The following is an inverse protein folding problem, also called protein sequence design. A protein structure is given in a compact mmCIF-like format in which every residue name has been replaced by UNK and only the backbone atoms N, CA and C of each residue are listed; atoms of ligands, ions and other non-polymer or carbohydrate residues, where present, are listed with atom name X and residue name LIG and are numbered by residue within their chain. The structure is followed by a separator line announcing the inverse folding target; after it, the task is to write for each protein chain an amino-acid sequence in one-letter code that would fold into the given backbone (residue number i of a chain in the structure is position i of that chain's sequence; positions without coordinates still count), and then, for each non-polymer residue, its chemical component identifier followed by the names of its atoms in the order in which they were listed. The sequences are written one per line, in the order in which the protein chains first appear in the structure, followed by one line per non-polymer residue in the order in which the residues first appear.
data_IF_116148926904
#
_entry.id   IF_116148926904
#
_cell.length_a   1.000
_cell.length_b   1.000
_cell.length_c   1.000
_cell.angle_alpha   90.00
_cell.angle_beta   90.00
_cell.angle_gamma   90.00
#
_symmetry.space_group_name_H-M   'P 1'
#
loop_
_entity.id
_entity.type
_entity.pdbx_description
1 polymer ?
#
# COMPACT_ATOMS: atom_id res chain seq x y z
N UNK A 1 -2.63 -24.47 -22.05
CA UNK A 1 -2.40 -24.61 -20.40
C UNK A 1 -3.97 -24.60 -20.71
N UNK A 2 -4.71 -25.13 -19.59
CA UNK A 2 -6.44 -24.52 -19.14
C UNK A 2 -6.65 -23.63 -18.70
N UNK A 3 -7.47 -23.04 -18.35
CA UNK A 3 -7.85 -21.80 -17.90
C UNK A 3 -7.53 -21.75 -16.29
N UNK A 4 -6.81 -20.41 -16.62
CA UNK A 4 -5.97 -20.13 -14.73
C UNK A 4 -7.49 -19.27 -13.94
N UNK A 5 -8.03 -20.34 -12.67
CA UNK A 5 -8.60 -19.66 -12.11
C UNK A 5 -8.30 -18.85 -10.81
N UNK A 6 -8.79 -17.05 -11.07
CA UNK A 6 -7.76 -16.54 -9.88
C UNK A 6 -8.91 -16.03 -8.98
N UNK A 7 -8.56 -16.33 -7.95
CA UNK A 7 -9.94 -15.45 -6.44
C UNK A 7 -9.38 -14.40 -6.03
N UNK A 8 -10.47 -13.17 -6.13
CA UNK A 8 -9.92 -12.70 -5.04
C UNK A 8 -10.95 -12.21 -3.86
N UNK A 9 -10.33 -12.47 -3.06
CA UNK A 9 -11.60 -12.45 -1.24
C UNK A 9 -11.28 -11.15 -1.05
N UNK A 10 -12.66 -10.16 -1.14
CA UNK A 10 -12.49 -8.53 -0.42
C UNK A 10 -12.74 -7.42 -1.87
N UNK A 11 -13.56 -8.62 -3.14
CA UNK A 11 -13.25 -7.75 -4.30
C UNK A 11 -13.89 -6.59 -4.39
N UNK A 12 -14.98 -6.07 -3.21
CA UNK A 12 -15.65 -4.93 -3.04
C UNK A 12 -14.92 -3.93 -2.99
N UNK A 13 -14.09 -4.00 -2.54
CA UNK A 13 -12.63 -3.33 -1.93
C UNK A 13 -12.33 -2.39 -2.81
N UNK A 14 -11.93 -1.23 -3.07
CA UNK A 14 -11.95 0.32 -3.60
C UNK A 14 -10.64 -0.30 -4.26
N UNK A 15 -9.19 -0.69 -3.87
CA UNK A 15 -7.97 -1.03 -3.93
C UNK A 15 -8.00 -2.63 -4.89
N UNK A 16 -8.85 -2.92 -4.29
CA UNK A 16 -9.38 -4.54 -5.12
C UNK A 16 -9.99 -5.01 -5.94
N UNK A 17 -10.85 -3.93 -5.94
CA UNK A 17 -11.58 -3.61 -7.87
C UNK A 17 -10.88 -3.24 -9.29
N UNK A 18 -9.84 -1.84 -8.29
CA UNK A 18 -9.18 -1.20 -9.22
C UNK A 18 -8.06 -2.45 -9.55
N UNK A 19 -7.58 -3.10 -8.98
CA UNK A 19 -6.56 -4.84 -9.27
C UNK A 19 -7.30 -5.30 -10.54
N UNK A 20 -8.57 -5.46 -9.74
CA UNK A 20 -9.04 -6.70 -10.98
C UNK A 20 -9.66 -5.95 -12.13
N UNK A 21 -10.00 -4.66 -12.55
CA UNK A 21 -10.17 -4.13 -13.37
C UNK A 21 -8.82 -3.72 -14.89
N UNK A 22 -8.05 -3.42 -13.77
CA UNK A 22 -6.47 -3.45 -14.04
C UNK A 22 -5.78 -4.97 -14.57
N UNK A 23 -6.02 -5.71 -13.77
CA UNK A 23 -5.73 -7.77 -14.31
C UNK A 23 -6.76 -7.96 -16.07
N UNK A 24 -7.81 -7.23 -15.51
CA UNK A 24 -8.59 -8.17 -16.90
C UNK A 24 -8.28 -7.07 -18.19
N UNK A 25 -7.04 -6.54 -18.42
CA UNK A 25 -6.75 -5.91 -19.20
C UNK A 25 -5.26 -6.80 -19.67
N UNK A 26 -4.57 -7.38 -19.17
CA UNK A 26 -4.05 -8.31 -19.32
C UNK A 26 -3.89 -9.82 -19.95
N UNK A 27 -3.53 -9.92 -21.03
CA UNK A 27 -3.32 -10.85 -22.00
C UNK A 27 -3.65 -12.06 -21.34
N UNK A 28 -4.58 -13.56 -21.63
CA UNK A 28 -3.94 -14.24 -21.37
C UNK A 28 -5.47 -15.49 -21.11
N UNK A 29 -5.57 -16.98 -20.55
CA UNK A 29 -6.66 -17.66 -20.16
C UNK A 29 -7.35 -17.28 -19.16
N UNK A 30 -7.76 -16.58 -18.49
CA UNK A 30 -7.81 -16.60 -16.79
C UNK A 30 -9.73 -16.84 -16.92
N UNK A 31 -10.00 -17.02 -15.40
CA UNK A 31 -11.35 -16.92 -15.25
C UNK A 31 -11.05 -16.30 -13.84
N UNK A 32 -11.86 -15.31 -13.07
CA UNK A 32 -11.96 -14.03 -12.17
C UNK A 32 -12.91 -14.64 -11.47
N UNK A 33 -12.64 -15.26 -10.09
CA UNK A 33 -13.92 -15.67 -9.16
C UNK A 33 -13.67 -14.48 -7.72
N UNK A 34 -14.63 -13.81 -8.09
CA UNK A 34 -14.61 -12.68 -7.19
C UNK A 34 -15.81 -12.81 -5.88
N UNK A 35 -14.92 -12.47 -4.64
CA UNK A 35 -16.21 -12.83 -3.35
C UNK A 35 -15.96 -11.51 -2.70
N UNK A 36 -17.03 -11.19 -1.81
CA UNK A 36 -17.10 -10.45 -0.94
C UNK A 36 -18.55 -10.70 0.02
N UNK A 37 -18.75 -10.03 0.98
CA UNK A 37 -19.76 -10.03 1.93
C UNK A 37 -20.75 -9.15 1.37
N UNK A 38 -20.89 -8.07 0.30
CA UNK A 38 -21.80 -7.13 -0.68
C UNK A 38 -21.74 -7.50 -1.55
N UNK A 39 -22.62 -8.55 -1.85
CA UNK A 39 -23.14 -8.92 -3.46
C UNK A 39 -23.21 -8.16 -4.60
N UNK A 40 -24.11 -6.85 -4.46
CA UNK A 40 -24.92 -6.09 -5.24
C UNK A 40 -23.33 -5.19 -5.56
N UNK A 41 -22.54 -5.16 -5.11
CA UNK A 41 -21.08 -4.68 -5.22
C UNK A 41 -20.31 -5.19 -6.28
N UNK A 42 -20.67 -6.34 -5.66
CA UNK A 42 -19.85 -7.70 -7.02
C UNK A 42 -20.54 -7.83 -8.42
N UNK A 43 -21.74 -7.34 -8.25
CA UNK A 43 -22.73 -7.50 -9.59
C UNK A 43 -22.34 -6.25 -10.69
N UNK A 44 -21.59 -5.41 -10.06
CA UNK A 44 -21.73 -4.17 -11.04
C UNK A 44 -20.21 -3.80 -11.30
N UNK A 45 -19.25 -5.02 -10.63
CA UNK A 45 -18.28 -5.12 -11.06
C UNK A 45 -17.77 -6.14 -12.11
N UNK A 46 -18.66 -7.11 -12.17
CA UNK A 46 -18.87 -8.31 -13.26
C UNK A 46 -19.70 -7.55 -14.74
N UNK A 47 -20.36 -6.77 -14.23
CA UNK A 47 -20.97 -5.98 -15.44
C UNK A 47 -19.97 -5.29 -16.35
N UNK A 48 -18.76 -4.76 -15.96
CA UNK A 48 -18.00 -4.17 -16.40
C UNK A 48 -16.42 -5.01 -16.86
N UNK A 49 -16.33 -6.40 -16.87
CA UNK A 49 -15.40 -7.00 -17.23
C UNK A 49 -15.79 -7.58 -17.99
N UNK A 50 -14.81 -8.08 -19.07
CA UNK A 50 -15.39 -8.81 -20.08
C UNK A 50 -16.55 -10.18 -20.20
N UNK A 51 -16.90 -10.25 -21.08
CA UNK A 51 -18.27 -11.11 -20.52
C UNK A 51 -17.63 -12.48 -20.25
N UNK A 52 -18.48 -13.14 -19.44
CA UNK A 52 -18.12 -14.71 -19.34
C UNK A 52 -16.82 -15.45 -18.57
N UNK A 53 -16.26 -14.21 -17.90
CA UNK A 53 -14.71 -14.32 -17.37
C UNK A 53 -14.26 -14.12 -15.98
N UNK A 54 -15.29 -13.12 -15.70
CA UNK A 54 -16.05 -13.24 -14.19
C UNK A 54 -17.08 -13.81 -14.13
N UNK A 55 -16.90 -14.24 -12.07
CA UNK A 55 -18.09 -14.79 -11.27
C UNK A 55 -17.38 -13.98 -10.25
N UNK A 56 -19.09 -13.73 -9.39
CA UNK A 56 -19.30 -13.30 -8.29
C UNK A 56 -20.20 -14.14 -7.20
N UNK A 57 -20.10 -14.13 -6.39
CA UNK A 57 -20.51 -14.93 -4.76
C UNK A 57 -20.65 -14.02 -3.44
N UNK A 58 -21.32 -14.18 -2.99
CA UNK A 58 -21.05 -13.77 -1.34
C UNK A 58 -20.28 -15.31 -0.78
N UNK A 59 -19.41 -14.25 -0.28
CA UNK A 59 -18.35 -15.30 0.91
C UNK A 59 -18.10 -14.53 2.43
N UNK A 60 -18.34 -15.04 3.55
CA UNK A 60 -17.80 -14.56 4.50
C UNK A 60 -16.12 -15.48 4.96
N UNK A 61 -15.29 -14.64 4.82
CA UNK A 61 -13.99 -15.18 5.24
C UNK A 61 -13.69 -16.14 6.17
N UNK A 62 -14.79 -15.80 7.21
CA UNK A 62 -14.42 -16.40 8.59
C UNK A 62 -15.68 -17.35 8.54
N UNK A 63 -15.94 -17.75 7.67
CA UNK A 63 -16.84 -19.43 7.15
C UNK A 63 -15.48 -20.07 6.87
N UNK A 64 -15.01 -21.16 7.50
CA UNK A 64 -13.82 -21.96 7.09
C UNK A 64 -14.40 -22.94 5.86
N UNK A 65 -15.41 -23.55 5.53
CA UNK A 65 -16.09 -24.21 4.46
C UNK A 65 -16.15 -23.76 3.56
N UNK A 66 -16.63 -22.53 3.27
CA UNK A 66 -17.08 -21.67 2.47
C UNK A 66 -16.00 -21.22 1.89
N UNK A 67 -14.59 -20.77 2.23
CA UNK A 67 -13.67 -19.96 2.58
C UNK A 67 -12.79 -21.46 1.70
N UNK A 68 -12.65 -22.18 2.17
CA UNK A 68 -11.84 -23.91 1.26
C UNK A 68 -12.48 -23.89 0.31
N UNK A 69 -13.81 -23.87 0.29
CA UNK A 69 -14.29 -24.27 -1.34
C UNK A 69 -14.40 -23.41 -2.35
N UNK A 70 -14.35 -21.76 -1.67
CA UNK A 70 -14.02 -20.68 -2.51
C UNK A 70 -12.31 -20.87 -3.22
N UNK A 71 -11.33 -21.28 -2.66
CA UNK A 71 -9.89 -21.14 -3.08
C UNK A 71 -9.53 -22.56 -3.64
N UNK A 72 -10.59 -23.60 -3.54
CA UNK A 72 -9.82 -25.12 -3.85
C UNK A 72 -9.68 -25.00 -5.41
N UNK A 73 -8.47 -25.55 -6.14
CA UNK A 73 -8.31 -25.77 -7.52
C UNK A 73 -7.55 -24.20 -7.97
N UNK A 74 -7.70 -22.89 -7.01
CA UNK A 74 -7.02 -21.48 -7.80
C UNK A 74 -6.25 -21.36 -8.14
N UNK A 75 -5.51 -21.22 -9.36
CA UNK A 75 -4.09 -20.64 -9.83
C UNK A 75 -3.51 -19.55 -8.68
N UNK A 76 -3.98 -18.48 -8.57
CA UNK A 76 -3.91 -17.84 -7.19
C UNK A 76 -4.91 -17.07 -6.19
N UNK A 77 -4.41 -16.96 -5.35
CA UNK A 77 -6.14 -16.03 -4.12
C UNK A 77 -5.14 -15.04 -3.49
N UNK A 78 -6.06 -13.91 -4.29
CA UNK A 78 -5.95 -12.15 -3.87
C UNK A 78 -6.85 -11.62 -2.81
N UNK A 79 -5.77 -11.43 -1.74
CA UNK A 79 -6.95 -10.83 -0.46
C UNK A 79 -6.71 -9.34 -0.65
N UNK A 80 -7.89 -9.14 -0.80
CA UNK A 80 -8.14 -7.15 -0.87
C UNK A 80 -8.93 -6.86 -0.05
N UNK A 81 -9.38 -8.04 1.58
CA UNK A 81 -9.74 -7.82 2.53
C UNK A 81 -9.19 -6.98 4.03
N UNK A 82 -9.46 -5.68 4.11
CA UNK A 82 -8.89 -5.10 4.96
C UNK A 82 -9.69 -4.62 6.35
N UNK A 83 -9.23 -4.94 7.48
CA UNK A 83 -8.01 -4.49 7.96
C UNK A 83 -7.21 -5.66 7.99
N UNK A 84 -5.93 -5.79 7.53
CA UNK A 84 -5.35 -7.46 7.49
C UNK A 84 -4.89 -7.99 8.64
N UNK A 85 -4.40 -7.14 9.60
CA UNK A 85 -4.59 -7.98 11.14
C UNK A 85 -5.52 -8.95 11.41
N UNK A 86 -6.68 -8.83 10.72
CA UNK A 86 -7.72 -9.40 10.96
C UNK A 86 -7.85 -10.69 10.24
N UNK A 87 -8.02 -10.10 8.45
CA UNK A 87 -8.29 -11.25 7.49
C UNK A 87 -7.05 -11.82 6.87
N UNK A 88 -5.95 -11.59 7.32
CA UNK A 88 -4.82 -12.67 6.11
C UNK A 88 -4.70 -13.77 6.85
N UNK A 89 -4.34 -13.92 8.26
CA UNK A 89 -4.15 -15.05 9.12
C UNK A 89 -5.42 -16.57 8.74
N UNK A 90 -6.57 -15.94 8.66
CA UNK A 90 -7.48 -16.83 7.87
C UNK A 90 -7.12 -17.44 6.52
N UNK A 91 -7.06 -16.27 5.69
CA UNK A 91 -6.80 -16.94 4.46
C UNK A 91 -5.40 -17.62 4.19
N UNK A 92 -4.42 -17.18 4.65
CA UNK A 92 -3.13 -17.95 4.34
C UNK A 92 -3.41 -19.52 4.73
N UNK A 93 -4.12 -19.39 5.81
CA UNK A 93 -4.17 -20.97 6.43
C UNK A 93 -5.28 -21.84 5.71
N UNK A 94 -6.02 -21.14 4.95
CA UNK A 94 -6.80 -21.81 4.46
C UNK A 94 -5.64 -22.06 2.52
N UNK A 95 -5.03 -21.25 2.25
CA UNK A 95 -4.18 -21.57 1.30
C UNK A 95 -3.35 -22.74 1.48
N UNK A 96 -2.45 -22.63 2.44
CA UNK A 96 -1.45 -23.76 3.31
C UNK A 96 -2.28 -24.47 3.26
N UNK A 97 -3.63 -25.01 3.57
CA UNK A 97 -4.09 -26.29 3.59
C UNK A 97 -4.44 -26.50 2.43
N UNK A 98 -4.60 -25.35 1.70
CA UNK A 98 -5.41 -26.16 0.10
C UNK A 98 -4.26 -26.28 -0.90
N UNK A 99 -3.11 -25.98 -0.74
CA UNK A 99 -2.21 -25.53 -1.60
C UNK A 99 -2.03 -24.92 -2.59
N UNK A 100 -2.35 -24.02 -2.49
CA UNK A 100 -2.59 -22.60 -3.20
C UNK A 100 -2.48 -21.61 -3.01
N UNK A 101 -1.92 -20.96 -3.98
CA UNK A 101 -0.60 -19.78 -3.85
C UNK A 101 -1.35 -18.45 -3.72
N UNK A 102 -0.80 -17.85 -2.59
CA UNK A 102 -1.55 -16.62 -1.84
C UNK A 102 -0.75 -15.54 -2.42
N UNK A 103 -1.44 -14.05 -2.60
CA UNK A 103 -0.95 -12.62 -2.59
C UNK A 103 -1.85 -11.42 -1.94
N UNK A 104 -1.27 -11.07 -1.24
CA UNK A 104 -1.77 -9.46 -0.83
C UNK A 104 -1.33 -8.36 -1.31
N UNK A 105 -1.70 -7.17 -0.88
CA UNK A 105 -1.10 -5.73 -0.63
C UNK A 105 -1.07 -5.03 0.66
N UNK A 106 -1.00 -5.83 1.42
CA UNK A 106 -0.82 -5.57 2.72
C UNK A 106 0.22 -4.49 3.44
N UNK A 107 0.14 -3.60 4.12
CA UNK A 107 0.46 -2.77 4.56
C UNK A 107 0.57 -2.73 6.16
N UNK A 108 0.03 -3.29 7.09
CA UNK A 108 0.35 -3.85 8.13
C UNK A 108 1.57 -4.49 8.60
N UNK A 109 2.59 -3.81 9.85
CA UNK A 109 3.73 -4.37 10.67
C UNK A 109 3.50 -5.59 11.05
N UNK A 110 2.56 -5.90 11.74
CA UNK A 110 1.85 -7.08 12.49
C UNK A 110 1.53 -8.45 11.46
N UNK A 111 0.73 -8.03 10.71
CA UNK A 111 -0.10 -8.99 9.49
C UNK A 111 1.44 -9.26 8.92
N UNK A 112 2.52 -8.72 8.21
CA UNK A 112 3.22 -9.06 7.31
C UNK A 112 4.54 -9.93 8.38
N UNK A 113 4.94 -9.28 9.96
CA UNK A 113 5.45 -10.24 10.77
C UNK A 113 4.75 -11.42 10.92
N UNK A 114 3.32 -11.58 11.21
CA UNK A 114 3.17 -13.13 11.11
C UNK A 114 3.07 -14.04 9.80
N UNK A 115 2.81 -13.22 8.70
CA UNK A 115 2.84 -13.92 7.70
C UNK A 115 4.52 -14.56 7.08
N UNK A 116 5.43 -13.80 7.52
CA UNK A 116 6.52 -13.88 7.54
C UNK A 116 6.76 -15.33 8.54
N UNK A 117 6.22 -15.71 9.79
CA UNK A 117 6.61 -16.41 10.50
C UNK A 117 6.08 -17.93 9.76
N UNK A 118 4.79 -17.75 9.07
CA UNK A 118 4.64 -19.08 8.20
C UNK A 118 5.54 -19.18 6.96
N UNK A 119 6.78 -18.69 6.97
CA UNK A 119 7.73 -19.20 5.64
C UNK A 119 8.23 -20.92 5.99
N UNK A 120 8.22 -21.53 6.79
CA UNK A 120 8.43 -22.83 7.13
C UNK A 120 6.99 -23.72 6.43
N UNK A 121 6.44 -23.35 7.60
CA UNK A 121 4.71 -24.28 6.80
C UNK A 121 4.61 -23.50 5.31
N UNK A 122 5.12 -22.80 5.05
CA UNK A 122 4.50 -22.60 3.55
C UNK A 122 6.09 -23.18 2.68
N UNK A 123 6.54 -23.24 2.88
CA UNK A 123 7.85 -24.40 2.32
C UNK A 123 7.54 -25.75 2.38
N UNK A 124 7.12 -25.94 3.79
CA UNK A 124 6.42 -27.84 3.89
C UNK A 124 5.47 -28.34 2.73
N UNK A 125 4.30 -27.07 2.88
CA UNK A 125 3.36 -27.13 2.21
C UNK A 125 3.49 -26.67 0.17
N UNK A 126 4.94 -26.67 0.06
CA UNK A 126 5.14 -26.11 -1.41
C UNK A 126 4.74 -24.89 -1.76
N UNK A 127 3.53 -24.35 -1.08
CA UNK A 127 3.22 -22.85 -1.54
C UNK A 127 3.65 -21.43 -0.99
N UNK A 128 3.55 -20.54 -2.46
CA UNK A 128 4.43 -19.36 -2.40
C UNK A 128 3.17 -18.77 -1.98
N UNK A 129 3.78 -17.27 -1.08
CA UNK A 129 2.64 -16.58 -0.41
C UNK A 129 3.49 -15.38 -0.60
N UNK A 130 3.07 -14.28 -1.52
CA UNK A 130 3.42 -13.11 -1.77
C UNK A 130 2.90 -12.24 -1.12
N UNK A 131 3.40 -11.66 -0.36
CA UNK A 131 2.74 -10.57 0.65
C UNK A 131 3.10 -8.78 0.18
N UNK A 132 2.51 -7.86 0.79
CA UNK A 132 2.69 -6.40 0.69
C UNK A 132 3.16 -6.40 -1.12
N UNK A 133 2.22 -6.80 -1.91
CA UNK A 133 2.33 -6.78 -3.45
C UNK A 133 1.40 -5.34 -3.73
N UNK A 134 1.30 -4.07 -3.21
CA UNK A 134 1.07 -2.88 -3.28
C UNK A 134 1.88 -1.77 -3.94
N UNK A 135 1.40 -0.07 -3.56
CA UNK A 135 2.31 0.58 -4.06
C UNK A 135 3.53 0.71 -3.24
N UNK A 136 2.95 0.87 -1.92
CA UNK A 136 3.99 0.89 -0.77
C UNK A 136 3.38 0.12 0.74
N UNK A 137 3.84 -1.26 1.25
CA UNK A 137 5.10 -1.75 0.45
C UNK A 137 4.68 -2.05 -1.38
N UNK A 138 5.21 -2.76 -1.75
CA UNK A 138 5.38 -3.02 -3.14
C UNK A 138 6.10 -2.39 -4.23
N UNK A 139 5.05 -1.65 -4.97
CA UNK A 139 6.54 -1.06 -5.91
C UNK A 139 7.22 -0.39 -5.43
N UNK A 140 7.53 0.34 -4.17
CA UNK A 140 8.47 1.11 -3.77
C UNK A 140 9.54 -0.16 -3.42
N UNK A 141 9.57 -1.31 -3.31
CA UNK A 141 10.51 -2.15 -3.13
C UNK A 141 10.93 -2.87 -4.45
N UNK A 142 10.04 -2.46 -5.43
CA UNK A 142 11.06 -2.88 -6.73
C UNK A 142 11.77 -1.74 -6.90
N UNK A 143 11.05 -0.57 -6.63
CA UNK A 143 12.11 0.60 -6.81
C UNK A 143 13.16 0.60 -6.03
N UNK A 144 13.48 0.02 -4.79
CA UNK A 144 14.45 -0.12 -3.64
C UNK A 144 15.57 -1.39 -4.83
N UNK A 145 14.43 -2.32 -5.16
CA UNK A 145 15.61 -3.07 -5.73
C UNK A 145 16.54 -2.84 -7.14
N UNK A 146 15.59 -1.93 -7.63
CA UNK A 146 16.10 -1.05 -9.17
C UNK A 146 17.53 -0.54 -8.56
N UNK A 147 17.09 0.65 -8.02
CA UNK A 147 18.36 1.89 -7.02
C UNK A 147 19.37 0.92 -6.96
N UNK A 148 19.12 -0.37 -5.91
CA UNK A 148 20.12 -1.19 -5.38
C UNK A 148 21.27 -1.61 -6.43
N UNK A 149 20.25 -2.54 -7.67
CA UNK A 149 21.68 -2.99 -8.28
C UNK A 149 22.60 -2.01 -9.16
N UNK A 150 22.56 -0.65 -8.88
CA UNK A 150 23.09 0.08 -9.49
C UNK A 150 24.79 0.25 -8.16
N UNK A 151 24.60 -0.08 -7.10
CA UNK A 151 25.84 0.10 -6.17
C UNK A 151 26.30 -1.37 -5.87
N UNK A 152 27.95 -1.56 -5.55
CA UNK A 152 28.18 -2.58 -5.16
C UNK A 152 28.22 -2.77 -3.86
N UNK A 153 27.57 -2.06 -2.80
CA UNK A 153 27.61 -2.23 -1.32
C UNK A 153 26.05 -1.17 -1.23
N UNK A 154 25.14 -1.60 0.15
CA UNK A 154 23.86 -0.75 0.05
C UNK A 154 23.91 -0.36 1.44
N UNK A 155 24.31 0.90 2.25
CA UNK A 155 24.13 1.31 3.15
C UNK A 155 23.22 1.87 4.02
N UNK A 156 22.28 2.50 3.22
CA UNK A 156 21.19 2.88 3.79
C UNK A 156 19.96 3.22 2.63
N UNK A 157 18.74 3.18 2.97
CA UNK A 157 17.39 2.61 2.14
C UNK A 157 16.63 3.67 2.72
N UNK A 158 16.07 5.21 1.94
CA UNK A 158 14.83 5.37 2.11
C UNK A 158 14.06 5.83 1.63
N UNK A 159 12.38 5.16 1.78
CA UNK A 159 11.35 4.96 1.44
C UNK A 159 10.21 5.95 1.67
N UNK A 160 10.30 6.80 0.59
CA UNK A 160 8.94 7.80 0.92
C UNK A 160 7.82 7.85 -0.03
N UNK A 161 6.23 8.04 0.14
CA UNK A 161 5.49 7.91 -0.41
C UNK A 161 4.33 9.49 0.34
N UNK A 162 3.40 9.88 -0.80
CA UNK A 162 2.67 10.87 -0.07
C UNK A 162 1.37 10.59 -0.75
N UNK A 163 0.28 10.34 0.17
CA UNK A 163 -0.99 9.67 -0.71
C UNK A 163 -2.18 11.02 -0.22
N UNK A 164 -2.15 11.74 -2.05
CA UNK A 164 -3.52 12.95 -1.95
C UNK A 164 -4.82 11.81 -2.98
N UNK A 165 -5.31 11.96 -1.85
CA UNK A 165 -7.09 11.03 -3.00
C UNK A 165 -7.96 11.91 -3.20
N UNK A 166 -8.59 11.32 -4.21
CA UNK A 166 -9.82 12.66 -4.36
C UNK A 166 -11.08 11.58 -3.63
N UNK A 167 -11.24 12.74 -2.86
CA UNK A 167 -12.44 12.38 -1.68
C UNK A 167 -13.43 12.31 -2.01
N UNK A 168 -14.09 10.87 -1.94
CA UNK A 168 -15.60 11.02 -1.86
C UNK A 168 -15.58 8.91 -1.40
N UNK A 169 -14.92 8.64 -1.68
CA UNK A 169 -15.01 6.74 -1.48
C UNK A 169 -13.64 6.14 -0.53
N UNK A 170 -13.32 7.02 0.48
CA UNK A 170 -11.94 6.22 1.52
C UNK A 170 -12.78 5.53 2.37
N UNK A 171 -12.24 3.58 2.13
CA UNK A 171 -12.36 2.84 2.92
C UNK A 171 -12.40 3.03 4.44
N UNK A 172 -13.57 2.57 5.35
CA UNK A 172 -13.13 2.79 6.84
C UNK A 172 -11.90 1.40 6.96
N UNK A 173 -11.29 0.48 6.44
CA UNK A 173 -10.40 0.18 6.59
C UNK A 173 -8.74 0.64 6.35
N UNK A 174 -8.99 1.91 5.51
CA UNK A 174 -7.85 2.75 5.31
C UNK A 174 -7.82 4.03 6.11
N UNK A 175 -8.80 4.33 6.75
CA UNK A 175 -9.27 5.58 8.02
C UNK A 175 -8.65 4.70 8.77
N UNK A 176 -9.19 3.33 9.60
CA UNK A 176 -8.12 2.58 10.52
C UNK A 176 -6.68 2.61 10.01
N UNK A 177 -6.40 1.73 9.43
CA UNK A 177 -5.35 1.76 9.09
C UNK A 177 -4.40 3.75 9.14
N UNK A 178 -4.56 4.61 8.37
CA UNK A 178 -4.17 5.59 8.52
C UNK A 178 -3.68 6.28 9.77
N UNK A 179 -5.03 6.14 11.03
CA UNK A 179 -4.43 6.58 12.21
C UNK A 179 -3.64 5.77 12.97
N UNK A 180 -3.46 4.61 12.75
CA UNK A 180 -2.25 3.34 13.50
C UNK A 180 -0.92 4.24 13.22
N UNK A 181 -0.89 4.36 11.82
CA UNK A 181 0.71 4.96 10.74
C UNK A 181 0.67 6.20 11.55
N UNK A 182 -0.43 6.97 11.83
CA UNK A 182 0.09 8.36 12.35
C UNK A 182 0.28 8.74 13.54
N UNK A 183 0.39 7.50 14.61
CA UNK A 183 0.52 7.93 16.19
C UNK A 183 0.78 6.62 16.73
N UNK A 184 0.92 5.10 16.23
CA UNK A 184 1.17 4.08 16.66
C UNK A 184 2.79 4.40 17.11
N UNK A 185 3.29 3.17 17.07
CA UNK A 185 4.72 2.56 17.28
C UNK A 185 5.60 2.60 15.74
N UNK A 186 6.69 2.79 15.46
CA UNK A 186 7.39 2.94 14.51
C UNK A 186 8.34 1.96 14.80
N UNK A 187 8.41 0.75 14.00
CA UNK A 187 9.75 0.29 13.46
C UNK A 187 10.24 0.49 12.33
N UNK A 188 11.60 0.74 12.53
CA UNK A 188 12.65 1.46 11.84
C UNK A 188 14.20 0.68 12.39
N UNK A 189 14.88 0.52 11.14
CA UNK A 189 15.93 -0.13 10.96
C UNK A 189 17.20 0.45 11.19
N UNK A 190 17.92 0.49 12.12
CA UNK A 190 18.85 1.59 12.52
C UNK A 190 20.15 1.26 12.60
N UNK A 191 21.34 1.25 12.38
CA UNK A 191 22.63 0.54 13.30
C UNK A 191 22.65 -0.96 12.47
N UNK A 192 22.08 -1.28 11.83
CA UNK A 192 22.25 -2.99 11.82
C UNK A 192 20.98 -3.44 12.66
N UNK A 193 19.99 -3.37 13.32
CA UNK A 193 19.15 -3.27 13.81
C UNK A 193 17.51 -2.45 14.12
N UNK A 194 16.99 -3.51 14.32
CA UNK A 194 15.46 -2.59 14.83
C UNK A 194 15.31 -2.15 15.64
N UNK A 195 14.60 -1.00 15.68
CA UNK A 195 14.72 0.08 16.85
C UNK A 195 13.00 0.63 16.35
N UNK A 196 12.69 0.87 17.71
CA UNK A 196 11.19 1.68 17.91
C UNK A 196 11.48 3.18 18.32
N UNK A 197 10.30 3.73 17.49
CA UNK A 197 10.21 5.22 17.21
C UNK A 197 8.67 5.27 17.29
N UNK A 198 8.26 6.78 17.92
CA UNK A 198 7.19 7.03 17.79
C UNK A 198 6.80 7.73 16.34
N UNK A 199 6.06 6.92 15.07
CA UNK A 199 5.51 7.35 14.25
C UNK A 199 4.50 8.74 14.16
N UNK A 200 5.38 9.55 13.01
CA UNK A 200 4.93 11.26 12.68
C UNK A 200 5.42 12.34 13.63
N UNK A 201 6.97 11.60 14.46
CA UNK A 201 7.47 12.49 14.81
C UNK A 201 8.64 13.04 14.29
N UNK A 202 9.21 12.25 13.56
CA UNK A 202 10.89 12.55 12.93
C UNK A 202 9.54 12.90 11.77
N UNK A 203 10.52 14.36 10.84
CA UNK A 203 10.19 14.95 9.85
C UNK A 203 11.36 15.35 8.90
N UNK A 204 10.75 14.90 7.70
CA UNK A 204 11.96 15.50 6.56
C UNK A 204 10.95 16.47 5.55
N UNK A 205 12.11 17.34 4.63
CA UNK A 205 11.81 17.80 3.40
C UNK A 205 12.42 16.98 1.99
N UNK A 206 11.72 16.30 1.07
CA UNK A 206 12.19 15.85 0.19
C UNK A 206 12.06 16.16 -1.49
N UNK A 207 12.53 16.25 -2.33
CA UNK A 207 12.08 16.11 -3.65
C UNK A 207 11.33 15.02 -3.62
N UNK A 208 10.27 15.73 -4.16
CA UNK A 208 9.79 13.82 -4.80
C UNK A 208 9.47 13.83 -6.43
N UNK A 209 9.85 14.96 -7.23
CA UNK A 209 9.35 14.91 -8.21
C UNK A 209 7.73 15.04 -8.64
N UNK A 210 7.71 14.61 -10.36
CA UNK A 210 6.56 14.59 -10.39
C UNK A 210 5.83 15.82 -10.42
N UNK A 211 6.07 16.60 -10.06
CA UNK A 211 5.45 17.83 -10.16
C UNK A 211 4.24 18.05 -8.56
N UNK A 212 4.98 17.23 -7.43
CA UNK A 212 4.75 17.22 -6.24
C UNK A 212 5.67 18.00 -5.43
N UNK A 213 7.17 18.35 -6.13
CA UNK A 213 8.29 19.12 -5.70
C UNK A 213 8.27 19.10 -4.10
N UNK A 214 9.15 19.78 -3.69
CA UNK A 214 9.67 19.65 -1.96
C UNK A 214 8.41 19.22 -0.98
N UNK A 215 8.04 18.32 -0.86
CA UNK A 215 7.17 18.15 0.12
C UNK A 215 7.59 17.34 1.57
N UNK A 216 6.72 17.41 2.54
CA UNK A 216 6.86 17.34 4.09
C UNK A 216 6.42 15.80 4.18
N UNK A 217 7.37 15.05 4.63
CA UNK A 217 7.05 13.57 4.80
C UNK A 217 7.20 13.54 6.76
N UNK A 218 6.59 12.45 7.07
CA UNK A 218 7.17 11.86 8.35
C UNK A 218 7.63 10.46 8.46
N UNK A 219 8.53 9.95 9.62
CA UNK A 219 8.55 9.06 9.68
C UNK A 219 7.66 7.79 10.45
N UNK A 220 7.42 7.26 9.25
CA UNK A 220 6.12 6.28 9.62
C UNK A 220 6.43 4.67 9.72
N UNK A 221 4.88 4.32 10.50
CA UNK A 221 5.49 3.00 10.93
C UNK A 221 4.58 1.79 9.61
N UNK A 222 5.68 1.50 9.01
CA UNK A 222 5.38 0.82 7.40
C UNK A 222 6.32 -0.53 7.09
N UNK A 223 5.98 -1.32 6.55
CA UNK A 223 6.36 -3.02 6.25
C UNK A 223 7.83 -2.83 5.89
N UNK A 224 8.19 -1.90 4.75
CA UNK A 224 9.94 -2.00 4.29
C UNK A 224 10.73 -1.76 5.65
N UNK A 225 10.99 -1.19 6.88
CA UNK A 225 12.07 -1.50 7.16
C UNK A 225 12.35 -2.92 8.34
N UNK A 226 10.70 -3.59 8.15
CA UNK A 226 10.95 -5.09 8.37
C UNK A 226 11.31 -5.63 7.48
N UNK A 227 10.82 -5.32 5.99
CA UNK A 227 11.66 -6.82 5.39
C UNK A 227 12.19 -6.27 4.07
N UNK A 228 12.90 -5.26 3.92
CA UNK A 228 13.98 -4.61 2.68
C UNK A 228 15.30 -5.05 4.31
N UNK A 229 15.33 -5.57 5.18
CA UNK A 229 16.97 -5.76 5.88
C UNK A 229 17.14 -7.58 5.32
N UNK A 230 16.19 -7.98 5.12
CA UNK A 230 16.34 -9.98 4.60
C UNK A 230 17.19 -10.10 3.30
N UNK A 231 17.00 -8.91 2.80
CA UNK A 231 17.36 -8.45 0.96
C UNK A 231 18.62 -7.78 1.24
N UNK A 232 19.25 -7.27 2.07
CA UNK A 232 19.72 -6.23 2.36
C UNK A 232 20.41 -6.09 3.90
N UNK A 233 21.09 -7.19 4.47
CA UNK A 233 20.94 -7.44 6.01
C UNK A 233 22.45 -6.72 6.36
N UNK A 234 22.96 -5.96 5.33
CA UNK A 234 24.35 -4.89 5.95
C UNK A 234 23.84 -3.83 5.57
N UNK A 235 22.62 -3.26 5.08
CA UNK A 235 22.08 -1.70 5.49
C UNK A 235 22.34 -1.42 7.08
N UNK A 236 22.57 -0.16 6.90
CA UNK A 236 22.77 0.37 8.29
C UNK A 236 21.78 1.16 9.20
N UNK A 237 21.09 1.72 8.06
CA UNK A 237 20.08 2.18 8.02
C UNK A 237 18.57 2.07 6.92
N UNK A 238 17.11 1.45 7.36
CA UNK A 238 16.42 1.58 6.30
C UNK A 238 14.85 2.13 7.34
N UNK A 239 14.59 3.47 6.13
CA UNK A 239 13.14 3.70 6.31
C UNK A 239 11.99 4.24 6.18
N UNK A 240 10.86 4.32 6.48
CA UNK A 240 10.22 4.67 5.83
C UNK A 240 9.35 5.66 5.84
N UNK A 241 9.15 7.10 5.06
CA UNK A 241 8.40 8.25 5.11
C UNK A 241 7.04 8.39 4.69
N UNK A 242 6.32 8.76 5.49
CA UNK A 242 4.71 9.12 4.61
C UNK A 242 4.14 10.33 4.80
N UNK A 243 3.38 10.64 3.66
CA UNK A 243 2.46 12.16 4.21
C UNK A 243 1.37 12.33 3.56
N UNK A 244 0.56 13.27 3.71
CA UNK A 244 -0.29 13.65 3.16
C UNK A 244 -0.53 14.98 2.37
N UNK A 245 -1.33 14.73 1.00
CA UNK A 245 -1.60 16.28 0.18
C UNK A 245 -2.64 16.54 0.46
N UNK A 246 -3.28 17.49 0.81
CA UNK A 246 -2.53 18.85 1.43
C UNK A 246 -2.06 18.89 2.40
N UNK A 247 -0.77 18.82 3.02
CA UNK A 247 -0.11 18.94 4.07
C UNK A 247 -1.18 19.17 5.49
N UNK A 248 -1.83 19.68 5.59
CA UNK A 248 -2.87 20.13 6.74
C UNK A 248 -3.39 19.07 7.04
N UNK A 249 -3.55 18.49 6.53
CA UNK A 249 -4.26 16.16 6.78
C UNK A 249 -3.04 15.87 7.53
N UNK A 250 -2.12 15.90 7.24
CA UNK A 250 -0.85 15.45 8.46
C UNK A 250 -1.47 15.42 9.82
N UNK A 251 -1.70 16.81 10.28
CA UNK A 251 -2.05 17.49 11.54
C UNK A 251 -3.19 17.10 12.12
N UNK A 252 -4.06 17.07 11.37
CA UNK A 252 -5.52 16.77 11.32
C UNK A 252 -5.41 14.52 11.74
N UNK A 253 -4.39 14.46 10.94
CA UNK A 253 -4.65 12.47 11.42
C UNK A 253 -3.80 12.42 12.42
N UNK A 254 -2.55 13.29 12.64
CA UNK A 254 -1.83 13.08 13.82
C UNK A 254 -2.70 13.44 14.91
N UNK A 255 -2.80 14.52 14.92
CA UNK A 255 -4.18 14.78 16.31
C UNK A 255 -5.07 13.86 16.92
N UNK A 256 -5.92 13.54 16.03
CA UNK A 256 -6.91 12.32 16.00
C UNK A 256 -6.47 11.17 16.38
N UNK A 257 -5.19 10.53 15.60
CA UNK A 257 -3.96 9.27 15.89
C UNK A 257 -3.93 9.18 17.25
N UNK A 258 -3.01 10.29 17.61
CA UNK A 258 -2.61 10.46 19.17
C UNK A 258 -3.49 10.38 20.64
N UNK A 259 -4.95 10.76 19.95
CA UNK A 259 -6.19 10.19 20.89
C UNK A 259 -6.48 9.09 21.10
N UNK A 260 -6.66 8.72 20.09
CA UNK A 260 -6.81 6.86 20.45
C UNK A 260 -6.00 6.98 20.46
N UNK A 261 -4.56 6.50 20.31
CA UNK A 261 -3.72 5.84 21.03
C UNK A 261 -3.48 6.09 22.39
N UNK A 262 -3.74 7.13 23.20
CA UNK A 262 -3.91 7.89 24.39
C UNK A 262 -5.16 7.59 24.98
N UNK A 263 -6.10 6.45 24.40
CA UNK A 263 -7.28 6.20 24.55
C UNK A 263 -8.76 7.47 25.16
N UNK A 264 -7.97 8.32 24.85
CA UNK A 264 -9.06 9.61 24.94
C UNK A 264 -10.38 9.84 23.54
N UNK A 265 -10.07 8.95 22.79
CA UNK A 265 -11.16 8.62 21.47
C UNK A 265 -10.99 7.65 21.33
N UNK A 266 -12.69 6.99 21.20
CA UNK A 266 -12.51 5.34 20.76
C UNK A 266 -11.96 5.25 18.86
N UNK A 267 -11.71 4.71 18.76
CA UNK A 267 -11.22 4.15 17.20
C UNK A 267 -12.57 4.82 16.35
N UNK A 268 -12.95 3.88 16.82
CA UNK A 268 -15.04 3.95 15.76
C UNK A 268 -15.31 5.52 15.70
N UNK A 269 -14.72 6.47 16.38
CA UNK A 269 -15.35 7.77 16.77
C UNK A 269 -14.27 8.72 15.62
N UNK A 270 -13.37 8.13 15.55
CA UNK A 270 -11.93 8.78 14.60
C UNK A 270 -12.12 8.75 13.32
N UNK A 271 -12.84 7.36 12.88
CA UNK A 271 -13.05 6.80 11.74
C UNK A 271 -14.22 7.91 11.49
N UNK A 272 -15.44 7.65 11.88
CA UNK A 272 -16.36 8.30 11.90
C UNK A 272 -16.16 10.11 11.61
N UNK A 273 -14.96 10.00 12.58
CA UNK A 273 -14.72 12.14 12.29
C UNK A 273 -14.01 12.21 10.72
N UNK A 274 -13.31 11.12 10.47
CA UNK A 274 -12.13 11.54 9.34
C UNK A 274 -13.20 11.02 7.92
N UNK A 275 -14.28 10.11 7.96
CA UNK A 275 -15.22 10.05 7.23
C UNK A 275 -15.92 10.99 6.63
N UNK A 276 -16.79 11.76 7.89
CA UNK A 276 -17.25 13.16 8.00
C UNK A 276 -16.46 13.91 7.11
N UNK A 277 -15.05 14.49 7.50
CA UNK A 277 -14.46 15.64 7.05
C UNK A 277 -14.12 15.23 5.28
N UNK A 278 -13.92 13.65 5.22
CA UNK A 278 -13.92 13.36 3.81
C UNK A 278 -15.01 13.53 2.60
N UNK A 279 -16.37 13.45 3.24
CA UNK A 279 -16.90 13.33 2.91
C UNK A 279 -17.52 15.10 2.66
N UNK A 280 -17.14 16.11 3.62
CA UNK A 280 -16.94 17.68 3.17
C UNK A 280 -18.67 17.83 4.14
N UNK A 281 -18.60 16.83 5.37
CA UNK A 281 -19.44 17.00 6.50
C UNK A 281 -18.79 17.27 8.16
N UNK A 282 -18.93 17.99 8.72
CA UNK A 282 -17.99 18.47 10.00
C UNK A 282 -17.57 17.53 10.36
N UNK A 283 -18.46 16.43 10.99
CA UNK A 283 -17.77 15.34 11.61
C UNK A 283 -18.09 16.07 12.87
N UNK A 284 -17.63 14.92 14.25
CA UNK A 284 -17.97 15.45 15.38
C UNK A 284 -17.16 16.94 16.15
N UNK A 285 -17.55 17.33 17.61
CA UNK A 285 -16.67 17.84 18.19
C UNK A 285 -15.69 17.65 18.51
N UNK A 286 -15.40 16.22 19.24
CA UNK A 286 -14.22 15.46 19.89
C UNK A 286 -13.19 15.31 18.92
N UNK A 287 -13.44 14.93 17.44
CA UNK A 287 -12.62 14.86 16.27
C UNK A 287 -12.32 16.26 16.36
N UNK A 288 -12.64 17.37 16.08
CA UNK A 288 -11.95 18.45 15.55
C UNK A 288 -11.15 19.39 16.84
N UNK A 289 -11.66 19.44 18.28
CA UNK A 289 -10.91 19.30 19.48
C UNK A 289 -9.47 18.41 19.17
N UNK A 290 -9.52 17.38 18.56
CA UNK A 290 -8.22 16.49 18.36
C UNK A 290 -7.46 16.84 17.25
N UNK A 291 -8.02 17.49 16.01
CA UNK A 291 -7.53 17.94 15.09
C UNK A 291 -7.05 19.04 15.21
N UNK A 292 -7.25 20.23 15.17
CA UNK A 292 -7.05 21.19 16.02
C UNK A 292 -6.40 21.23 16.80
N UNK A 293 -5.32 20.69 17.55
CA UNK A 293 -4.69 20.25 18.64
C UNK A 293 -3.24 19.91 17.75
N UNK A 294 -3.49 18.62 16.46
CA UNK A 294 -2.40 18.28 15.48
C UNK A 294 -2.07 19.45 14.81
N UNK A 295 -2.72 20.54 14.31
CA UNK A 295 -2.78 21.90 13.17
C UNK A 295 -1.76 22.79 14.38
N UNK A 296 -2.51 22.78 15.52
CA UNK A 296 -1.49 23.99 16.33
C UNK A 296 0.21 23.44 16.21
N UNK A 297 0.18 21.93 16.43
CA UNK A 297 1.32 20.99 16.52
C UNK A 297 2.48 21.69 15.18
N UNK A 298 1.52 21.52 14.01
CA UNK A 298 2.42 21.62 12.30
C UNK A 298 2.57 23.38 12.63
N UNK A 299 1.99 24.03 13.10
CA UNK A 299 2.86 25.78 13.18
C UNK A 299 3.76 25.92 14.51
N UNK A 300 3.69 25.08 15.34
CA UNK A 300 4.46 25.17 16.55
C UNK A 300 6.24 24.27 15.69
N UNK A 301 5.68 23.15 15.45
CA UNK A 301 7.26 22.85 14.43
C UNK A 301 7.68 23.60 13.19
N UNK A 302 6.92 24.48 13.15
CA UNK A 302 7.15 24.51 11.81
C UNK A 302 7.15 24.45 10.29
N UNK A 303 5.90 23.36 10.08
CA UNK A 303 5.88 22.28 9.14
C UNK A 303 4.58 23.48 8.74
N UNK A 304 3.85 24.10 9.15
CA UNK A 304 2.92 24.91 8.27
C UNK A 304 2.97 26.39 9.17
N UNK A 305 2.38 27.45 8.10
CA UNK A 305 2.09 29.11 8.80
C UNK A 305 0.65 28.60 9.35
N UNK A 306 0.47 29.43 10.26
CA UNK A 306 -0.96 30.39 10.94
C UNK A 306 -1.50 30.72 9.73
N UNK A 307 -1.20 31.22 8.67
CA UNK A 307 -2.14 31.85 7.49
C UNK A 307 -2.17 30.35 6.63
N UNK A 308 -1.74 29.62 6.20
CA UNK A 308 -1.94 28.51 6.05
C UNK A 308 -3.22 27.56 6.37
N UNK A 309 -2.92 27.66 7.43
CA UNK A 309 -3.57 26.60 8.29
C UNK A 309 -4.93 27.16 8.34
N UNK A 310 -5.25 28.76 8.46
CA UNK A 310 -6.63 29.47 8.36
C UNK A 310 -6.85 29.08 7.18
N UNK A 311 -6.68 29.49 6.04
CA UNK A 311 -7.08 29.64 4.78
C UNK A 311 -7.11 28.49 4.37
N UNK A 312 -6.68 26.93 4.82
CA UNK A 312 -7.48 25.66 4.89
C UNK A 312 -8.47 25.29 5.29
N UNK A 313 -8.24 25.65 6.66
CA UNK A 313 -9.84 25.56 7.58
C UNK A 313 -10.68 26.97 7.04
N UNK A 314 -10.65 27.47 6.30
CA UNK A 314 -11.99 28.42 5.87
C UNK A 314 -12.23 27.85 4.28
N UNK A 315 -11.83 27.00 3.29
CA UNK A 315 -11.75 26.90 2.29
C UNK A 315 -12.54 25.47 2.50
N UNK A 316 -12.02 24.30 3.60
CA UNK A 316 -12.68 23.27 3.82
C UNK A 316 -14.08 23.36 4.35
N UNK A 317 -14.41 24.48 5.05
CA UNK A 317 -15.57 25.09 5.54
C UNK A 317 -17.09 25.40 4.69
N UNK A 318 -16.25 25.56 3.46
CA UNK A 318 -17.30 26.28 2.45
C UNK A 318 -17.11 25.03 1.35
N UNK A 319 -16.10 23.55 1.35
CA UNK A 319 -16.84 22.59 0.67
C UNK A 319 -15.81 22.71 -0.72
N UNK A 320 -14.78 22.90 -0.34
CA UNK A 320 -13.52 23.32 -1.47
C UNK A 320 -12.95 22.31 -1.39
N UNK A 321 -12.86 21.44 -2.72
CA UNK A 321 -11.77 20.29 -2.82
C UNK A 321 -10.64 21.10 -3.35
N UNK A 322 -9.43 20.62 -2.41
CA UNK A 322 -8.25 20.70 -2.85
C UNK A 322 -7.49 19.87 -3.69
N UNK A 323 -6.53 20.60 -4.61
CA UNK A 323 -5.95 19.55 -5.73
C UNK A 323 -4.64 18.79 -4.65
N UNK A 324 -4.73 17.76 -4.72
CA UNK A 324 -4.04 16.67 -4.37
C UNK A 324 -2.95 15.75 -5.76
N UNK A 325 -1.93 15.40 -4.91
CA UNK A 325 -0.78 14.87 -5.67
C UNK A 325 -0.47 13.19 -4.60
N UNK A 326 -0.31 12.46 -5.37
CA UNK A 326 0.77 10.69 -5.00
C UNK A 326 1.78 10.65 -5.89
N UNK A 327 2.89 10.13 -4.50
CA UNK A 327 3.57 10.09 -5.71
C UNK A 327 4.93 8.99 -4.58
N UNK A 328 5.56 8.14 -5.56
CA UNK A 328 6.38 7.33 -4.56
C UNK A 328 7.90 7.52 -4.83
N UNK A 329 9.37 7.54 -3.94
CA UNK A 329 10.35 8.02 -4.38
C UNK A 329 11.26 7.21 -3.16
N UNK A 330 11.85 6.66 -3.72
CA UNK A 330 13.01 5.73 -3.02
C UNK A 330 14.62 6.54 -3.07
N UNK A 331 15.60 6.31 -1.83
CA UNK A 331 17.25 7.02 -1.82
C UNK A 331 17.88 5.62 -1.45
N UNK A 332 18.58 5.29 -2.06
CA UNK A 332 19.53 4.28 -2.03
C UNK A 332 20.85 4.90 -1.67
N UNK A 333 21.45 4.79 -0.29
CA UNK A 333 22.76 5.33 -0.44
C UNK A 333 23.94 4.03 -0.06
N UNK A 334 25.09 4.24 -1.05
CA UNK A 334 25.91 3.13 -0.63
C UNK A 334 27.45 3.11 -1.44
N UNK A 335 28.23 2.55 -1.65
CA UNK A 335 28.92 2.19 -2.87
C UNK A 335 29.08 1.70 -4.00
N UNK A 336 29.27 2.77 -4.92
CA UNK A 336 29.54 2.28 -6.32
C UNK A 336 31.43 2.47 -7.21
N UNK A 337 31.78 1.49 -7.52
CA UNK A 337 33.07 1.84 -7.87
C UNK A 337 34.25 2.19 -6.71
N UNK A 338 33.48 2.04 -5.32
CA UNK A 338 34.56 1.97 -4.39
C UNK A 338 33.95 3.55 -3.41
N UNK A 339 33.04 4.44 -4.20
CA UNK A 339 32.49 6.12 -3.94
C UNK A 339 31.17 5.48 -3.57
N UNK A 340 31.35 6.84 -2.00
CA UNK A 340 29.89 7.07 -2.04
C UNK A 340 28.94 7.76 -2.72
N UNK A 341 27.90 6.92 -3.19
CA UNK A 341 27.09 7.19 -4.03
C UNK A 341 25.31 7.30 -3.28
N UNK A 342 24.40 8.32 -4.24
CA UNK A 342 23.45 7.77 -4.08
C UNK A 342 22.39 7.51 -5.37
N UNK A 343 21.34 6.46 -5.43
CA UNK A 343 20.83 6.41 -6.19
C UNK A 343 19.17 6.57 -5.89
N UNK A 344 18.65 7.14 -6.86
CA UNK A 344 17.01 7.51 -6.53
C UNK A 344 16.06 6.91 -7.83
N UNK A 345 15.27 6.20 -6.88
CA UNK A 345 14.21 6.17 -7.83
C UNK A 345 12.56 6.56 -7.69
N UNK A 346 11.75 7.26 -8.59
CA UNK A 346 10.71 7.80 -8.03
C UNK A 346 9.19 7.86 -9.28
N UNK A 347 8.14 7.89 -9.18
CA UNK A 347 7.44 8.03 -10.28
C UNK A 347 7.09 8.81 -10.84
N UNK A 348 7.13 8.97 -12.64
CA UNK A 348 7.30 10.45 -12.48
C UNK A 348 6.45 11.25 -13.22
N UNK A 349 4.87 10.88 -13.21
CA UNK A 349 4.07 11.61 -13.25
C UNK A 349 3.04 11.25 -12.15
N UNK A 350 2.12 12.27 -12.22
CA UNK A 350 0.89 11.73 -10.98
C UNK A 350 -0.20 12.91 -10.87
N UNK A 351 -1.44 12.52 -10.54
CA UNK A 351 -2.25 13.52 -10.63
C UNK A 351 -3.26 12.94 -11.40
N UNK A 352 -4.74 13.93 -11.38
CA UNK A 352 -5.67 13.40 -12.40
C UNK A 352 -5.08 13.79 -14.08
N UNK A 353 -5.88 12.05 -14.56
CA UNK A 353 -5.61 12.28 -16.12
C UNK A 353 -4.43 10.68 -16.13
N UNK A 354 -3.29 10.78 -15.05
CA UNK A 354 -2.55 9.25 -15.23
C UNK A 354 -3.08 8.40 -14.73
N UNK A 355 -2.85 7.28 -15.73
CA UNK A 355 -2.75 5.99 -15.44
C UNK A 355 -2.82 5.23 -13.97
N UNK A 356 -1.47 5.25 -13.52
CA UNK A 356 -0.73 4.37 -12.28
C UNK A 356 -1.06 5.65 -11.39
N UNK A 357 -0.51 6.84 -11.36
CA UNK A 357 -0.68 7.23 -10.01
C UNK A 357 -1.77 8.90 -10.21
N UNK A 358 -3.37 8.13 -10.41
CA UNK A 358 -4.10 9.11 -10.38
C UNK A 358 -4.41 9.56 -8.99
N UNK A 359 -4.55 8.35 -8.33
CA UNK A 359 -3.96 8.74 -7.01
C UNK A 359 -3.66 7.19 -5.77
N UNK A 360 -3.66 7.17 -4.45
CA UNK A 360 -2.91 5.90 -3.87
C UNK A 360 -3.42 4.71 -3.81
N UNK A 361 -4.95 4.88 -4.34
CA UNK A 361 -5.94 3.61 -4.60
C UNK A 361 -5.74 3.03 -6.16
N UNK A 362 -5.27 3.85 -6.99
CA UNK A 362 -5.10 3.34 -8.44
C UNK A 362 -3.31 3.04 -8.36
N UNK A 363 -2.73 3.69 -7.82
CA UNK A 363 -1.29 3.00 -7.72
C UNK A 363 -1.48 1.73 -6.84
N UNK A 364 -1.96 1.88 -6.15
CA UNK A 364 -2.04 0.23 -5.07
C UNK A 364 -2.60 -0.84 -6.06
N UNK A 365 -3.61 -0.80 -6.46
CA UNK A 365 -4.76 -1.51 -7.64
C UNK A 365 -3.78 -1.76 -9.07
N UNK A 366 -3.23 -1.17 -9.27
CA UNK A 366 -2.25 -1.35 -10.86
C UNK A 366 -0.44 -1.90 -10.69
N UNK A 367 -0.47 -1.69 -9.00
CA UNK A 367 1.01 -2.64 -9.12
C UNK A 367 0.32 -3.85 -8.68
N UNK A 368 -0.21 -3.92 -7.62
CA UNK A 368 -0.93 -5.48 -7.30
C UNK A 368 -1.40 -5.92 -8.51
N UNK A 369 -2.08 -5.84 -9.66
CA UNK A 369 -2.40 -6.44 -10.69
C UNK A 369 -0.75 -6.38 -11.44
N UNK A 370 0.20 -5.86 -11.64
CA UNK A 370 1.09 -6.04 -12.20
C UNK A 370 1.92 -7.60 -11.26
N UNK A 371 2.06 -7.36 -9.98
CA UNK A 371 2.63 -8.87 -9.10
C UNK A 371 1.90 -9.87 -9.58
N UNK A 372 0.32 -10.12 -9.80
CA UNK A 372 -0.41 -11.00 -10.20
C UNK A 372 0.51 -11.44 -11.66
N UNK A 373 0.52 -10.48 -12.95
CA UNK A 373 0.95 -10.99 -14.14
C UNK A 373 2.54 -11.83 -13.33
N UNK A 374 3.24 -10.90 -12.66
CA UNK A 374 4.71 -11.80 -12.52
C UNK A 374 4.47 -13.05 -11.78
N UNK A 375 3.52 -12.97 -10.94
CA UNK A 375 3.47 -14.51 -9.85
C UNK A 375 2.52 -15.71 -10.96
N UNK A 376 2.02 -15.35 -11.85
CA UNK A 376 1.15 -16.33 -12.77
C UNK A 376 2.15 -16.63 -14.00
N UNK A 377 2.80 -15.48 -14.59
CA UNK A 377 4.08 -15.80 -15.24
C UNK A 377 5.29 -17.10 -14.79
N UNK A 378 5.33 -17.79 -13.39
CA UNK A 378 6.32 -18.21 -12.78
C UNK A 378 5.69 -19.43 -13.35
N UNK A 379 6.54 -20.20 -13.22
CA UNK A 379 6.02 -21.40 -13.33
C UNK A 379 5.58 -22.74 -11.78
N UNK A 380 4.70 -23.45 -11.78
CA UNK A 380 3.93 -23.74 -10.52
C UNK A 380 5.30 -24.59 -9.96
N UNK A 381 5.27 -24.10 -8.85
CA UNK A 381 6.67 -25.51 -8.36
C UNK A 381 7.89 -24.65 -7.83
N UNK A 382 8.23 -23.33 -8.47
CA UNK A 382 9.54 -23.10 -8.56
C UNK A 382 9.72 -22.65 -7.00
N UNK A 383 8.61 -21.58 -6.59
CA UNK A 383 8.75 -20.95 -5.49
C UNK A 383 7.93 -21.74 -3.92
N UNK A 384 8.47 -21.61 -3.15
CA UNK A 384 7.76 -21.96 -1.75
C UNK A 384 8.08 -21.50 -0.52
N UNK A 385 6.91 -20.87 0.30
CA UNK A 385 7.76 -19.60 1.33
C UNK A 385 6.36 -18.39 1.17
N UNK A 386 7.45 -18.17 2.08
CA UNK A 386 6.35 -16.52 1.64
C UNK A 386 7.44 -15.41 1.71
N UNK A 387 7.26 -14.68 0.54
CA UNK A 387 8.60 -13.59 -0.46
C UNK A 387 7.40 -12.02 -0.33
N UNK A 388 8.70 -11.27 -0.11
CA UNK A 388 8.15 -9.79 0.29
C UNK A 388 8.42 -9.51 -1.07
N UNK A 389 8.17 -8.23 -1.90
CA UNK A 389 8.39 -8.13 -3.40
C UNK A 389 9.82 -7.92 -3.69
N UNK A 390 10.69 -7.18 -3.04
CA UNK A 390 12.50 -7.62 -3.27
C UNK A 390 13.08 -8.53 -3.43
N UNK A 391 12.08 -9.57 -2.50
CA UNK A 391 13.20 -11.08 -3.06
C UNK A 391 12.84 -11.70 -3.98
N UNK A 392 11.49 -11.68 -4.33
CA UNK A 392 11.35 -12.46 -5.99
C UNK A 392 10.65 -11.70 -7.01
N UNK A 393 9.99 -10.31 -7.16
CA UNK A 393 9.67 -9.54 -8.16
C UNK A 393 11.17 -8.36 -8.70
N UNK A 394 11.89 -9.00 -9.83
CA UNK A 394 12.79 -8.40 -10.56
C UNK A 394 12.09 -6.93 -11.08
N UNK A 395 12.68 -6.29 -10.76
CA UNK A 395 12.36 -4.96 -11.19
C UNK A 395 11.57 -4.47 -12.83
N UNK A 396 12.62 -5.41 -13.62
CA UNK A 396 11.93 -5.33 -15.84
C UNK A 396 11.20 -6.49 -15.37
N UNK A 397 11.22 -7.41 -14.56
CA UNK A 397 9.28 -8.10 -14.99
C UNK A 397 8.61 -7.37 -14.66
N UNK A 398 8.39 -6.77 -13.45
CA UNK A 398 7.50 -5.98 -12.60
C UNK A 398 7.08 -4.67 -13.45
N UNK A 399 8.28 -3.85 -14.00
CA UNK A 399 7.93 -2.96 -15.35
C UNK A 399 7.38 -3.60 -16.53
N UNK A 400 7.46 -4.60 -16.61
CA UNK A 400 6.51 -4.93 -18.15
C UNK A 400 5.15 -5.65 -17.81
N UNK A 401 5.10 -6.33 -16.18
CA UNK A 401 3.99 -6.50 -16.04
C UNK A 401 3.19 -5.14 -15.84
N UNK A 402 3.38 -4.28 -15.26
CA UNK A 402 2.93 -2.58 -15.42
C UNK A 402 2.29 -2.69 -16.92
N UNK A 403 3.22 -2.83 -17.91
CA UNK A 403 2.38 -2.18 -19.09
C UNK A 403 1.44 -3.62 -19.58
N UNK A 404 1.82 -4.46 -19.42
CA UNK A 404 0.73 -5.80 -19.70
C UNK A 404 -0.43 -5.03 -19.05
N UNK A 405 -0.65 -4.52 -17.68
CA UNK A 405 -1.97 -4.27 -17.16
C UNK A 405 -2.12 -2.76 -17.81
N UNK A 406 -1.68 -2.14 -18.59
CA UNK A 406 -2.30 -1.27 -19.22
C UNK A 406 -1.38 -0.38 -18.99
N UNK A 407 -0.66 0.24 -18.20
CA UNK A 407 0.36 1.25 -17.56
C UNK A 407 1.18 1.92 -18.83
N UNK A 408 0.82 3.03 -18.92
CA UNK A 408 1.77 3.83 -20.33
C UNK A 408 3.32 3.59 -19.91
N UNK A 409 4.11 3.36 -20.68
CA UNK A 409 5.67 3.64 -20.38
C UNK A 409 5.75 4.98 -19.44
N UNK A 410 5.42 5.94 -20.21
CA UNK A 410 6.13 7.84 -19.67
C UNK A 410 5.45 7.80 -18.38
N UNK A 411 4.86 7.01 -17.68
CA UNK A 411 4.18 6.96 -16.10
C UNK A 411 4.81 5.57 -15.14
N UNK A 412 6.10 4.78 -16.23
CA UNK A 412 6.67 3.68 -15.09
C UNK A 412 8.12 4.49 -15.41
N UNK A 413 8.58 5.23 -16.54
CA UNK A 413 9.90 5.53 -16.51
C UNK A 413 9.97 6.94 -16.52
N UNK A 414 10.89 7.68 -16.12
CA UNK A 414 11.26 9.30 -15.74
C UNK A 414 11.82 9.35 -17.62
N UNK A 415 11.32 9.43 -18.83
CA UNK A 415 12.25 9.39 -19.80
C UNK A 415 12.98 11.22 -20.12
N UNK A 416 12.84 11.90 -19.05
CA UNK A 416 13.41 13.28 -18.93
C UNK A 416 14.60 13.17 -18.06
N UNK A 417 15.49 12.31 -19.25
CA UNK A 417 17.06 12.92 -20.09
C UNK A 417 17.75 12.98 -20.96
#
# INVERSE_FOLDING_TARGET
MGTQRIVFIGAAGEMCRLAIERFAVADGDWELALYDIRPELLEQLVRRLPPGRASAARLDLYDREGLRAAIEGAALVVLGAGPYIRTAGPVMAACLEAGVPYLDFDDDIESTLHALSLHEDAVAAGVPMYIGCGASPGFTNVLVADAAAELDRVDNIDVYWVVGDERGSIGRAVLDHMLRVAAGPCMTWENGGPVLHQSWVETRWTELGAGLGLTMVHETAHPEPVTLPRKYPDAKNIRCFGGLDPAPYNGIVRGVGLAVQKGTMPMVKAIDFLEALMTNKFGNVQGWRNALSGLRNLVRTGEATRTELIKFVALAAVGHTFPHKTGLKVEVTGLRNGLPTTVSRRTPVSGPGTYLFTDMAAATGTACAAFMVVALDEQPGTRAGVFTPEEWAEPERFYKGLERVGTPRDEIFDVSH
#
